data_IF_921464757958
#
_entry.id   IF_921464757958
#
_cell.length_a   1.000
_cell.length_b   1.000
_cell.length_c   1.000
_cell.angle_alpha   90.00
_cell.angle_beta   90.00
_cell.angle_gamma   90.00
#
_symmetry.space_group_name_H-M   'P 1'
#
loop_
_entity.id
_entity.type
_entity.pdbx_description
1 polymer ?
#
# COMPACT_ATOMS: atom_id res chain seq x y z
N UNK A 1 -21.40 -9.02 6.64
CA UNK A 1 -19.70 -9.04 6.22
C UNK A 1 -19.05 -7.78 7.03
N UNK A 2 -18.19 -8.47 7.68
CA UNK A 2 -17.11 -8.08 9.17
C UNK A 2 -16.31 -7.42 9.23
N UNK A 3 -16.46 -6.59 9.55
CA UNK A 3 -15.34 -5.13 9.56
C UNK A 3 -14.24 -5.81 10.01
N UNK A 4 -14.01 -6.94 10.90
CA UNK A 4 -12.55 -7.59 10.90
C UNK A 4 -12.16 -8.28 10.00
N UNK A 5 -13.32 -8.59 8.90
CA UNK A 5 -12.47 -9.48 7.41
C UNK A 5 -11.64 -8.45 6.40
N UNK A 6 -12.28 -7.16 6.72
CA UNK A 6 -11.67 -5.97 5.65
C UNK A 6 -10.14 -5.43 6.67
N UNK A 7 -10.26 -5.22 8.09
CA UNK A 7 -8.98 -5.26 8.95
C UNK A 7 -7.63 -6.39 8.15
N UNK A 8 -7.98 -7.27 8.48
CA UNK A 8 -7.22 -8.35 8.02
C UNK A 8 -6.69 -8.51 6.22
N UNK A 9 -7.46 -8.12 5.78
CA UNK A 9 -7.53 -7.83 4.27
C UNK A 9 -6.62 -6.84 4.10
N UNK A 10 -6.57 -5.65 4.65
CA UNK A 10 -5.82 -4.70 4.15
C UNK A 10 -4.37 -5.07 4.69
N UNK A 11 -4.30 -5.97 5.35
CA UNK A 11 -2.87 -6.36 6.38
C UNK A 11 -1.96 -7.36 5.11
N UNK A 12 -2.75 -7.98 4.95
CA UNK A 12 -2.48 -8.83 3.68
C UNK A 12 -2.00 -8.59 2.69
N UNK A 13 -2.73 -7.22 2.08
CA UNK A 13 -2.19 -6.80 0.93
C UNK A 13 -1.48 -5.68 0.81
N UNK A 14 -0.94 -5.03 2.26
CA UNK A 14 0.24 -4.52 2.23
C UNK A 14 1.79 -5.25 2.20
N UNK A 15 1.55 -6.54 2.44
CA UNK A 15 2.65 -7.44 2.91
C UNK A 15 2.33 -7.78 1.37
N UNK A 16 2.09 -8.10 0.40
CA UNK A 16 2.03 -8.59 -0.53
C UNK A 16 2.86 -7.85 -1.27
N UNK A 17 2.17 -6.53 -1.36
CA UNK A 17 3.03 -4.95 -1.72
C UNK A 17 4.51 -5.08 -1.53
N UNK A 18 4.94 -4.83 -0.38
CA UNK A 18 6.09 -4.73 0.26
C UNK A 18 7.03 -6.02 -0.02
N UNK A 19 6.66 -7.11 -1.11
CA UNK A 19 7.19 -8.30 -1.32
C UNK A 19 7.67 -8.64 -2.89
N UNK A 20 6.93 -7.48 -3.24
CA UNK A 20 7.49 -7.16 -4.56
C UNK A 20 7.62 -6.07 -4.94
N UNK A 21 8.10 -5.44 -3.92
CA UNK A 21 9.18 -4.20 -4.60
C UNK A 21 10.52 -4.12 -4.12
N UNK A 22 11.25 -5.24 -3.74
CA UNK A 22 12.52 -5.97 -3.20
C UNK A 22 13.66 -5.49 -4.45
N UNK A 23 13.53 -5.47 -5.28
CA UNK A 23 13.92 -5.33 -6.48
C UNK A 23 14.74 -4.08 -6.79
N UNK A 24 13.79 -3.03 -6.21
CA UNK A 24 14.72 -1.60 -6.67
C UNK A 24 15.45 -0.76 -6.17
N UNK A 25 15.88 -1.22 -4.85
CA UNK A 25 16.35 -0.73 -3.25
C UNK A 25 17.65 -0.35 -3.08
N UNK A 26 18.38 -1.50 -3.91
CA UNK A 26 19.74 -1.84 -3.49
C UNK A 26 20.47 -0.44 -3.97
N UNK A 27 20.61 0.39 -4.44
CA UNK A 27 21.54 1.23 -5.20
C UNK A 27 22.02 2.37 -4.18
N UNK A 28 21.18 2.82 -2.57
CA UNK A 28 21.57 3.56 -2.10
C UNK A 28 22.17 3.69 -1.15
N UNK A 29 22.75 2.81 -0.44
CA UNK A 29 23.16 2.59 0.78
C UNK A 29 24.75 3.04 1.04
N UNK A 30 25.22 3.06 0.02
CA UNK A 30 27.08 4.03 -0.07
C UNK A 30 27.65 4.77 -0.54
N UNK A 31 26.54 6.53 -0.60
CA UNK A 31 27.17 7.35 0.05
C UNK A 31 26.07 8.26 0.62
N UNK A 32 26.63 8.55 1.42
CA UNK A 32 26.30 9.67 2.58
C UNK A 32 26.19 9.34 3.92
N UNK A 33 27.68 9.03 4.10
CA UNK A 33 28.45 9.39 5.44
C UNK A 33 29.77 10.98 5.71
N UNK A 34 28.77 12.17 4.71
CA UNK A 34 29.45 12.95 5.36
C UNK A 34 28.60 14.19 5.57
N UNK A 35 27.57 13.75 6.49
CA UNK A 35 26.87 14.58 7.46
C UNK A 35 27.52 15.08 8.37
N UNK A 36 28.22 16.52 8.03
CA UNK A 36 28.98 17.20 9.63
C UNK A 36 27.67 17.59 10.29
N UNK A 37 27.74 17.41 11.84
CA UNK A 37 26.58 17.60 12.81
C UNK A 37 26.75 18.91 13.06
N UNK A 38 25.48 19.78 12.71
CA UNK A 38 25.88 21.18 13.47
C UNK A 38 25.81 21.30 14.68
N UNK A 39 26.57 22.00 15.33
CA UNK A 39 26.38 22.66 16.69
C UNK A 39 25.44 23.62 17.06
N UNK A 40 23.97 22.91 18.25
CA UNK A 40 22.98 23.05 18.87
C UNK A 40 23.51 24.48 19.51
N UNK A 41 22.92 25.74 19.02
CA UNK A 41 22.76 26.76 19.71
C UNK A 41 21.48 27.56 19.69
N UNK A 42 20.78 27.19 20.81
CA UNK A 42 18.93 27.27 20.51
C UNK A 42 18.91 28.36 19.97
N UNK A 43 18.15 28.75 19.14
CA UNK A 43 17.14 30.10 18.55
C UNK A 43 15.77 29.09 19.09
N UNK A 44 15.06 29.67 19.83
CA UNK A 44 13.65 29.76 20.19
C UNK A 44 13.22 29.39 18.29
N UNK A 45 12.42 28.13 18.27
CA UNK A 45 11.88 28.02 17.06
C UNK A 45 10.29 28.74 16.84
N UNK A 46 10.21 29.68 16.36
CA UNK A 46 9.08 30.86 15.86
C UNK A 46 8.62 29.67 14.75
N UNK A 47 7.45 28.86 15.19
CA UNK A 47 7.05 28.18 13.95
C UNK A 47 6.01 29.41 13.92
N UNK A 48 6.24 29.72 12.63
CA UNK A 48 5.34 30.50 11.58
C UNK A 48 4.47 29.50 11.12
N UNK A 49 2.93 29.67 11.49
CA UNK A 49 1.75 28.43 11.14
C UNK A 49 1.69 29.32 9.40
N UNK A 50 2.52 30.18 9.12
CA UNK A 50 1.67 31.09 7.77
C UNK A 50 3.14 29.95 6.77
N UNK A 51 3.69 29.68 7.07
CA UNK A 51 5.11 29.14 6.54
C UNK A 51 4.57 27.63 5.98
N UNK A 52 3.60 26.90 6.45
CA UNK A 52 3.15 25.82 6.18
C UNK A 52 2.08 26.02 5.47
N UNK A 53 1.27 26.75 5.03
CA UNK A 53 0.42 27.06 4.28
C UNK A 53 0.55 27.71 3.15
N UNK A 54 1.64 28.11 3.08
CA UNK A 54 2.78 28.99 1.87
C UNK A 54 3.48 28.13 1.09
N UNK A 55 4.40 27.11 1.60
CA UNK A 55 5.12 26.03 0.55
C UNK A 55 3.47 25.48 -0.45
N UNK A 56 3.54 26.70 -2.02
CA UNK A 56 2.18 26.32 -2.56
C UNK A 56 2.20 24.63 -3.19
N UNK A 57 1.56 23.94 -2.63
CA UNK A 57 1.63 22.67 -2.97
C UNK A 57 0.50 22.38 -3.40
N UNK A 58 0.51 22.86 -4.74
CA UNK A 58 -0.31 22.50 -6.14
C UNK A 58 -1.56 20.97 -5.52
N UNK A 59 -2.71 21.03 -5.56
CA UNK A 59 -3.77 20.19 -5.60
C UNK A 59 -3.80 19.74 -7.06
N UNK A 60 -3.59 18.40 -7.00
CA UNK A 60 -3.51 17.53 -8.63
C UNK A 60 -4.51 16.47 -8.55
N UNK A 61 -5.41 16.67 -9.74
CA UNK A 61 -6.43 15.56 -10.08
C UNK A 61 -5.99 14.36 -10.26
N UNK A 62 -6.41 13.19 -9.60
CA UNK A 62 -5.70 12.22 -9.78
C UNK A 62 -6.50 10.85 -10.02
N UNK A 63 -6.26 9.59 -11.17
CA UNK A 63 -6.94 8.70 -11.71
C UNK A 63 -6.24 7.40 -11.45
N UNK A 64 -7.04 6.57 -10.78
CA UNK A 64 -6.49 5.56 -9.96
C UNK A 64 -6.35 4.50 -11.67
N UNK A 65 -5.60 4.28 -11.83
CA UNK A 65 -4.95 3.19 -13.08
C UNK A 65 -4.22 2.25 -12.67
N UNK A 66 -5.06 1.18 -12.57
CA UNK A 66 -3.74 -0.44 -12.93
C UNK A 66 -3.12 -1.19 -13.82
N UNK A 67 -2.40 -0.84 -14.42
CA UNK A 67 -1.83 -2.02 -15.59
C UNK A 67 -2.48 -3.04 -15.54
N UNK A 68 -3.07 -3.81 -16.40
CA UNK A 68 -3.03 -5.36 -16.89
C UNK A 68 -1.66 -5.88 -16.45
N UNK A 69 -0.68 -5.26 -16.79
CA UNK A 69 0.74 -6.10 -16.49
C UNK A 69 0.67 -6.76 -14.89
N UNK A 70 -0.09 -5.72 -13.72
CA UNK A 70 0.36 -5.91 -13.04
C UNK A 70 -1.17 -7.03 -12.53
N UNK A 71 -2.12 -7.44 -12.95
CA UNK A 71 -2.84 -8.00 -12.25
C UNK A 71 -2.54 -9.45 -13.19
N UNK A 72 -2.31 -9.26 -14.29
CA UNK A 72 -1.75 -10.52 -14.92
C UNK A 72 -0.28 -11.10 -13.96
N UNK A 73 0.45 -10.33 -13.06
CA UNK A 73 1.16 -10.86 -12.58
C UNK A 73 0.50 -11.46 -11.02
N UNK A 74 -0.35 -10.64 -10.63
CA UNK A 74 -0.69 -11.33 -9.70
C UNK A 74 -1.58 -12.37 -9.77
N UNK A 75 -2.64 -12.83 -10.61
CA UNK A 75 -3.07 -13.56 -11.49
C UNK A 75 -1.47 -14.88 -11.09
N UNK A 76 -0.81 -14.93 -11.98
CA UNK A 76 0.20 -15.93 -11.69
C UNK A 76 0.95 -16.38 -10.30
N UNK A 77 0.58 -15.33 -9.20
CA UNK A 77 1.01 -15.77 -8.45
C UNK A 77 0.54 -16.01 -7.10
N UNK A 78 -0.82 -16.04 -7.49
CA UNK A 78 -2.04 -16.59 -6.31
C UNK A 78 -2.00 -18.26 -7.46
N UNK A 79 -2.24 -18.20 -8.95
CA UNK A 79 -1.93 -19.56 -9.03
C UNK A 79 -0.52 -20.57 -8.73
N UNK A 80 0.01 -19.70 -8.34
CA UNK A 80 1.73 -20.25 -7.80
C UNK A 80 1.59 -20.27 -6.62
N UNK A 81 0.64 -20.53 -5.84
CA UNK A 81 0.58 -20.17 -4.40
C UNK A 81 0.49 -21.41 -3.75
N UNK A 82 1.61 -21.89 -2.47
CA UNK A 82 1.78 -23.22 -1.83
C UNK A 82 1.29 -22.44 -0.91
N UNK A 83 0.19 -23.21 -0.62
CA UNK A 83 -0.46 -23.38 0.87
C UNK A 83 -0.15 -24.31 1.44
N UNK A 84 0.17 -23.97 3.48
CA UNK A 84 1.06 -24.59 4.09
C UNK A 84 0.30 -25.99 4.94
N UNK A 85 0.30 -26.87 5.63
CA UNK A 85 -0.90 -27.53 5.70
C UNK A 85 -1.24 -27.16 6.90
N UNK A 86 -2.35 -27.62 7.62
CA UNK A 86 -3.67 -27.44 8.66
C UNK A 86 -3.42 -28.38 9.48
N UNK A 87 -3.50 -28.31 10.85
CA UNK A 87 -3.32 -28.88 11.68
C UNK A 87 -5.02 -29.57 11.94
N UNK A 88 -5.33 -30.95 11.99
CA UNK A 88 -6.57 -31.90 11.99
C UNK A 88 -7.46 -30.53 13.09
N UNK A 89 -8.49 -30.47 12.60
CA UNK A 89 -9.24 -29.96 13.78
C UNK A 89 -9.33 -28.29 14.13
N UNK A 90 -8.46 -27.57 13.63
CA UNK A 90 -8.41 -26.36 14.10
C UNK A 90 -8.24 -25.72 12.53
N UNK A 91 -9.15 -24.42 12.76
CA UNK A 91 -9.49 -23.50 12.27
C UNK A 91 -8.91 -22.47 12.12
N UNK A 92 -9.61 -20.54 13.01
CA UNK A 92 -8.70 -19.85 13.31
C UNK A 92 -7.76 -19.71 14.24
N UNK A 93 -7.83 -20.48 14.95
CA UNK A 93 -7.12 -20.44 17.02
C UNK A 93 -5.78 -20.57 16.36
N UNK A 94 -5.08 -20.84 15.10
CA UNK A 94 -3.89 -20.61 14.85
C UNK A 94 -3.38 -19.71 13.67
N UNK A 95 -4.03 -19.11 13.06
CA UNK A 95 -3.47 -17.82 12.05
C UNK A 95 -5.31 -18.49 10.98
N UNK A 96 -4.87 -17.76 10.26
CA UNK A 96 -5.83 -18.10 8.70
C UNK A 96 -6.33 -19.41 8.26
N UNK A 97 -7.54 -19.58 8.52
CA UNK A 97 -7.82 -21.07 7.90
C UNK A 97 -7.87 -21.30 6.90
N UNK A 98 -7.05 -22.21 6.03
CA UNK A 98 -6.71 -22.91 4.96
C UNK A 98 -7.86 -23.30 4.38
N UNK A 99 -9.03 -23.18 4.43
CA UNK A 99 -10.40 -23.73 3.63
C UNK A 99 -10.39 -22.38 2.90
N UNK A 100 -10.77 -21.04 4.08
CA UNK A 100 -10.83 -19.71 3.71
C UNK A 100 -9.72 -19.28 2.50
N UNK A 101 -8.52 -19.14 3.22
CA UNK A 101 -7.28 -19.16 2.33
C UNK A 101 -7.63 -19.04 0.78
N UNK A 102 -8.15 -20.57 0.69
CA UNK A 102 -8.27 -21.24 -0.56
C UNK A 102 -9.32 -20.76 -1.25
N UNK A 103 -10.62 -20.54 -0.59
CA UNK A 103 -11.51 -19.85 -1.28
C UNK A 103 -11.63 -18.39 -1.80
N UNK A 104 -10.62 -17.90 -0.68
CA UNK A 104 -10.13 -16.31 -1.00
C UNK A 104 -9.31 -15.95 -2.62
N UNK A 105 -8.36 -16.99 -2.64
CA UNK A 105 -7.57 -17.14 -3.63
C UNK A 105 -8.68 -17.37 -5.00
N UNK A 106 -8.97 -18.74 -4.63
CA UNK A 106 -10.11 -18.77 -6.09
C UNK A 106 -10.68 -17.81 -6.46
N UNK A 107 -11.21 -17.04 -5.32
CA UNK A 107 -12.46 -15.36 -5.95
C UNK A 107 -11.84 -14.65 -6.64
N UNK A 108 -10.35 -14.42 -5.96
CA UNK A 108 -9.30 -13.40 -6.33
C UNK A 108 -8.89 -13.33 -8.08
N UNK A 109 -8.72 -14.78 -8.07
CA UNK A 109 -7.77 -15.24 -9.38
C UNK A 109 -9.06 -15.37 -10.43
N UNK A 110 -10.42 -15.42 -10.27
CA UNK A 110 -11.44 -16.31 -11.24
C UNK A 110 -12.48 -15.21 -11.22
N UNK A 111 -12.83 -14.46 -10.23
CA UNK A 111 -14.32 -14.31 -9.73
C UNK A 111 -14.01 -12.70 -9.39
N UNK A 112 -13.20 -11.90 -9.52
CA UNK A 112 -12.77 -10.61 -8.70
C UNK A 112 -12.43 -10.12 -10.07
N UNK A 113 -13.47 -8.60 -10.41
CA UNK A 113 -13.55 -7.99 -11.64
C UNK A 113 -12.59 -6.74 -11.10
N UNK A 114 -10.90 -6.87 -11.23
CA UNK A 114 -10.51 -5.52 -10.65
C UNK A 114 -10.71 -4.37 -11.84
N UNK A 115 -11.49 -4.44 -13.32
CA UNK A 115 -11.42 -3.45 -14.01
C UNK A 115 -13.29 -2.28 -13.80
N UNK A 116 -13.66 -3.39 -13.26
CA UNK A 116 -15.05 -2.94 -12.47
C UNK A 116 -14.78 -1.94 -11.03
N UNK A 117 -13.36 -3.05 -10.46
CA UNK A 117 -13.46 -1.97 -9.19
C UNK A 117 -12.39 -0.69 -9.46
N UNK A 118 -11.53 -0.83 -10.36
CA UNK A 118 -10.89 0.28 -10.94
C UNK A 118 -11.96 1.51 -11.12
N UNK A 119 -12.77 1.63 -11.99
CA UNK A 119 -13.99 2.39 -12.35
C UNK A 119 -14.67 2.49 -11.23
N UNK A 120 -15.39 1.79 -10.41
CA UNK A 120 -15.61 1.94 -9.23
C UNK A 120 -15.07 3.14 -8.39
N UNK A 121 -14.02 2.77 -8.14
CA UNK A 121 -12.99 3.79 -7.18
C UNK A 121 -12.81 5.33 -7.96
N UNK A 122 -12.59 5.33 -9.27
CA UNK A 122 -12.73 6.28 -9.94
C UNK A 122 -14.34 6.92 -10.12
N UNK A 123 -15.02 6.99 -9.34
CA UNK A 123 -16.51 7.34 -9.30
C UNK A 123 -16.32 8.39 -8.16
N UNK A 124 -15.40 8.67 -7.39
CA UNK A 124 -14.97 9.77 -6.35
C UNK A 124 -14.28 10.82 -6.83
N UNK A 125 -13.80 12.06 -6.76
CA UNK A 125 -13.08 12.86 -6.98
C UNK A 125 -11.70 12.61 -6.29
N UNK A 126 -10.61 12.23 -6.92
CA UNK A 126 -9.33 11.79 -6.55
C UNK A 126 -8.31 12.98 -6.68
N UNK A 127 -7.57 13.28 -5.76
CA UNK A 127 -6.69 14.06 -5.78
C UNK A 127 -5.12 13.90 -4.91
N UNK A 128 -4.02 14.60 -5.57
CA UNK A 128 -2.42 14.54 -4.89
C UNK A 128 -2.02 15.96 -4.27
N UNK A 129 -1.31 16.17 -3.45
CA UNK A 129 -0.57 16.84 -3.37
C UNK A 129 0.70 16.79 -2.67
N UNK A 130 1.58 17.37 -2.42
CA UNK A 130 2.73 17.50 -1.74
C UNK A 130 3.23 18.09 -0.33
N UNK A 131 3.13 17.56 0.45
CA UNK A 131 3.62 17.83 1.50
C UNK A 131 4.69 17.36 2.77
N UNK A 132 5.76 18.38 2.74
CA UNK A 132 6.89 18.23 3.11
C UNK A 132 7.80 17.01 2.28
N UNK A 133 7.54 17.32 1.20
CA UNK A 133 8.15 16.23 0.04
C UNK A 133 7.47 15.23 -0.53
N UNK A 134 6.73 14.91 0.58
CA UNK A 134 5.40 13.51 0.52
C UNK A 134 4.48 13.37 -0.55
N UNK A 135 4.32 13.18 -1.36
CA UNK A 135 2.94 13.18 -1.90
C UNK A 135 1.67 12.15 -1.29
N UNK A 136 0.54 12.93 -1.31
CA UNK A 136 0.00 12.78 0.05
C UNK A 136 -1.27 12.33 -1.39
N UNK A 137 -2.07 11.33 -1.30
CA UNK A 137 -3.29 11.18 -2.23
C UNK A 137 -4.95 11.23 -1.12
N UNK A 138 -5.98 11.32 -1.50
CA UNK A 138 -7.02 11.96 -1.17
C UNK A 138 -8.45 12.07 -1.67
N UNK A 139 -9.31 11.64 -1.01
CA UNK A 139 -10.84 11.96 -1.83
C UNK A 139 -11.55 13.07 -1.24
N UNK A 140 -12.32 13.78 -2.33
CA UNK A 140 -13.31 14.48 -1.59
C UNK A 140 -14.84 14.39 -2.01
#
# INVERSE_FOLDING_TARGET
MDLLKLFTFRRVLATLILLLGTYGLTAIAATLNQVSRPSTTGTPIDIDDNQLANNGSSITPFEIVVPDAAISDLKTRLQNTRLPDQISETTWEYGTDKTYLTELIDYWENEFDWKEQERTLNEFDHFKTEIDEIEMHFIH
#
